data_IF_613121443315
#
_entry.id   IF_613121443315
#
_cell.length_a   1.000
_cell.length_b   1.000
_cell.length_c   1.000
_cell.angle_alpha   90.00
_cell.angle_beta   90.00
_cell.angle_gamma   90.00
#
_symmetry.space_group_name_H-M   'P 1'
#
loop_
_entity.id
_entity.type
_entity.pdbx_description
1 polymer ?
#
# COMPACT_ATOMS: atom_id res chain seq x y z
N UNK A 1 28.09 1.11 14.44
CA UNK A 1 27.77 2.43 13.69
C UNK A 1 26.79 2.92 14.20
N UNK A 2 26.91 4.72 14.51
CA UNK A 2 26.56 5.19 15.25
C UNK A 2 25.43 5.65 13.98
N UNK A 3 23.81 6.03 14.20
CA UNK A 3 23.20 6.78 13.68
C UNK A 3 23.61 7.17 13.52
N UNK A 4 23.50 8.34 11.77
CA UNK A 4 23.90 9.26 11.14
C UNK A 4 22.49 10.50 11.65
N UNK A 5 22.65 11.54 11.61
CA UNK A 5 22.01 12.82 12.16
C UNK A 5 20.99 12.76 10.83
N UNK A 6 20.88 12.45 9.76
CA UNK A 6 20.00 12.23 8.93
C UNK A 6 19.06 10.92 8.94
N UNK A 7 19.15 9.75 9.11
CA UNK A 7 18.97 9.28 9.51
C UNK A 7 17.99 9.41 10.95
N UNK A 8 18.50 9.47 12.27
CA UNK A 8 17.69 10.33 13.19
C UNK A 8 16.56 10.91 13.03
N UNK A 9 16.74 12.17 12.57
CA UNK A 9 15.96 13.17 12.42
C UNK A 9 14.70 12.21 11.29
N UNK A 10 14.98 11.61 10.30
CA UNK A 10 13.93 10.93 9.56
C UNK A 10 12.95 9.75 10.43
N UNK A 11 13.83 9.06 11.29
CA UNK A 11 12.95 8.32 12.30
C UNK A 11 12.02 9.10 13.36
N UNK A 12 13.02 10.13 14.01
CA UNK A 12 12.31 11.11 14.61
C UNK A 12 10.97 11.72 14.02
N UNK A 13 10.69 11.60 12.70
CA UNK A 13 9.47 12.42 12.01
C UNK A 13 9.06 11.57 11.77
N UNK A 14 9.49 9.72 11.28
CA UNK A 14 8.58 8.69 11.07
C UNK A 14 7.55 8.48 12.69
N UNK A 15 7.75 8.70 13.76
CA UNK A 15 7.91 8.01 15.04
C UNK A 15 8.02 9.22 15.98
N UNK A 16 7.35 10.19 16.01
CA UNK A 16 7.64 11.44 16.90
C UNK A 16 7.72 10.96 18.62
N UNK A 17 6.15 9.94 18.66
CA UNK A 17 6.15 9.83 20.51
C UNK A 17 7.31 8.55 20.44
N UNK A 18 7.86 7.71 19.97
CA UNK A 18 8.19 6.70 20.15
C UNK A 18 10.13 6.77 20.06
N UNK A 19 10.55 6.20 21.45
CA UNK A 19 12.08 6.53 21.44
C UNK A 19 12.79 5.09 20.39
N UNK A 20 12.27 4.41 20.31
CA UNK A 20 12.80 3.11 19.66
C UNK A 20 11.59 2.22 19.10
N UNK A 21 11.17 2.81 17.63
CA UNK A 21 9.93 2.44 17.48
C UNK A 21 9.91 0.68 16.93
N UNK A 22 10.58 0.49 16.45
CA UNK A 22 11.15 -1.61 16.13
C UNK A 22 11.28 -2.10 17.21
N UNK A 23 11.63 -1.84 18.54
CA UNK A 23 11.74 -2.63 19.85
C UNK A 23 12.62 -3.54 19.21
N UNK A 24 13.78 -2.90 18.89
CA UNK A 24 15.35 -4.27 18.59
C UNK A 24 15.70 -4.37 20.02
N UNK A 25 16.05 -5.51 20.28
CA UNK A 25 16.84 -5.95 21.54
C UNK A 25 18.77 -5.45 21.38
N UNK A 26 18.96 -5.85 19.80
CA UNK A 26 20.51 -5.22 19.86
C UNK A 26 20.50 -3.85 18.95
N UNK A 27 20.81 -2.74 19.76
CA UNK A 27 21.36 -1.37 19.28
C UNK A 27 21.98 -1.51 18.51
N UNK A 28 23.24 -1.75 18.13
CA UNK A 28 23.74 -1.79 17.08
C UNK A 28 23.06 -2.04 15.19
N UNK A 29 22.62 -3.52 15.79
CA UNK A 29 22.09 -3.53 14.51
C UNK A 29 20.67 -2.41 14.28
N UNK A 30 19.86 -1.88 15.26
CA UNK A 30 18.82 -0.67 15.15
C UNK A 30 19.76 0.25 14.37
N UNK A 31 20.78 0.73 14.89
CA UNK A 31 21.38 1.72 14.35
C UNK A 31 21.95 1.48 12.78
N UNK A 32 22.57 0.21 12.19
CA UNK A 32 22.81 -0.25 11.25
C UNK A 32 21.44 0.32 10.42
N UNK A 33 20.69 -0.90 10.72
CA UNK A 33 19.37 -0.46 9.67
C UNK A 33 18.64 0.55 9.43
N UNK A 34 18.12 1.42 10.38
CA UNK A 34 17.48 2.41 10.28
C UNK A 34 18.64 3.37 9.52
N UNK A 35 20.25 3.28 9.40
CA UNK A 35 20.95 4.08 8.90
C UNK A 35 20.86 3.67 7.17
N UNK A 36 21.06 2.24 7.05
CA UNK A 36 20.85 2.13 5.62
C UNK A 36 19.05 2.21 4.89
N UNK A 37 18.27 1.95 5.84
CA UNK A 37 16.85 1.88 5.42
C UNK A 37 16.36 3.33 5.05
N UNK A 38 16.84 4.52 6.27
CA UNK A 38 16.61 5.64 6.07
C UNK A 38 17.26 7.19 5.68
N UNK A 39 18.56 6.72 5.55
CA UNK A 39 19.40 7.58 5.36
C UNK A 39 19.90 6.95 3.66
N UNK A 40 20.77 5.54 3.50
CA UNK A 40 21.74 5.52 2.26
C UNK A 40 20.68 5.46 1.09
N UNK A 41 19.76 4.36 1.42
CA UNK A 41 18.90 4.19 0.44
C UNK A 41 18.07 5.58 -0.12
N UNK A 42 17.95 6.37 0.70
CA UNK A 42 16.72 7.40 0.82
C UNK A 42 17.61 8.34 -0.43
N UNK A 43 18.63 8.37 -0.30
CA UNK A 43 19.58 9.60 -0.65
C UNK A 43 20.35 8.97 -2.24
N UNK A 44 20.38 7.94 -2.18
CA UNK A 44 20.97 6.79 -3.39
C UNK A 44 20.58 7.90 -4.81
N UNK A 45 22.17 7.78 -5.32
CA UNK A 45 22.06 8.58 -6.90
C UNK A 45 21.12 7.85 -7.69
N UNK A 46 19.82 8.76 -8.02
CA UNK A 46 18.66 7.87 -9.23
C UNK A 46 17.22 7.85 -8.20
N UNK A 47 17.50 7.67 -7.50
CA UNK A 47 16.39 7.18 -6.19
C UNK A 47 15.69 8.58 -5.77
N UNK A 48 14.95 9.53 -6.73
CA UNK A 48 14.34 10.63 -7.04
C UNK A 48 12.66 10.51 -6.67
N UNK A 49 12.32 9.26 -5.72
CA UNK A 49 11.36 9.03 -5.33
C UNK A 49 10.67 9.82 -4.70
N UNK A 50 9.59 10.79 -4.11
CA UNK A 50 9.54 11.29 -3.24
C UNK A 50 8.71 10.71 -1.90
N UNK A 51 8.62 11.09 -0.45
CA UNK A 51 8.78 10.24 0.70
C UNK A 51 7.04 9.84 0.61
N UNK A 52 5.70 10.30 0.35
CA UNK A 52 4.36 10.11 0.03
C UNK A 52 4.63 8.59 -0.55
N UNK A 53 5.64 8.83 -2.33
CA UNK A 53 4.97 6.98 -2.84
C UNK A 53 5.91 6.61 -2.33
N UNK A 54 7.17 6.96 -1.80
CA UNK A 54 7.87 5.69 -0.89
C UNK A 54 7.09 5.05 0.12
N UNK A 55 6.38 5.84 0.89
CA UNK A 55 5.46 5.01 1.92
C UNK A 55 4.27 4.26 1.57
N UNK A 56 3.73 4.67 0.32
CA UNK A 56 2.84 4.11 -0.36
C UNK A 56 3.43 2.39 -0.71
N UNK A 57 4.82 2.59 -1.58
CA UNK A 57 5.42 0.97 -2.03
C UNK A 57 5.81 0.28 -0.82
N UNK A 58 5.98 0.88 0.58
CA UNK A 58 6.63 0.10 1.30
C UNK A 58 5.10 -0.20 2.04
N UNK A 59 4.14 0.09 2.49
CA UNK A 59 2.92 -0.20 2.95
C UNK A 59 2.36 -1.27 1.71
N UNK A 60 2.17 -1.25 0.14
CA UNK A 60 1.67 -2.33 -0.25
C UNK A 60 3.17 -3.56 -0.30
N UNK A 61 4.20 -3.11 -0.12
CA UNK A 61 4.77 -4.49 0.03
C UNK A 61 5.06 -5.08 1.41
N UNK A 62 4.23 -4.48 2.67
CA UNK A 62 3.67 -5.20 3.40
C UNK A 62 3.41 -6.03 3.86
N UNK A 63 2.39 -5.48 2.96
CA UNK A 63 0.57 -6.36 2.56
C UNK A 63 0.40 -7.26 1.81
N UNK A 64 1.46 -6.86 0.40
CA UNK A 64 2.18 -8.10 0.00
C UNK A 64 2.91 -9.21 0.48
N UNK A 65 3.60 -9.11 1.11
CA UNK A 65 4.44 -10.49 2.64
C UNK A 65 3.46 -10.43 3.77
N UNK A 66 2.29 -9.96 4.12
CA UNK A 66 1.71 -10.44 4.90
C UNK A 66 1.92 -9.79 6.60
N UNK A 67 3.08 -9.22 5.89
CA UNK A 67 3.94 -8.17 7.62
C UNK A 67 3.25 -7.57 8.43
N UNK A 68 2.02 -7.85 8.96
CA UNK A 68 1.01 -7.30 9.70
C UNK A 68 1.68 -6.27 10.97
N UNK A 69 2.89 -6.81 11.46
CA UNK A 69 3.71 -6.09 12.68
C UNK A 69 4.21 -4.64 12.01
N UNK A 70 5.16 -4.88 11.11
CA UNK A 70 5.74 -4.02 10.19
C UNK A 70 4.46 -2.99 9.96
N UNK A 71 3.68 -3.24 9.10
CA UNK A 71 2.47 -2.83 8.72
C UNK A 71 1.95 -1.38 9.85
N UNK A 72 1.64 -2.16 11.22
CA UNK A 72 1.46 -1.79 12.17
C UNK A 72 1.87 -0.35 12.34
N UNK A 73 3.50 -0.25 12.38
CA UNK A 73 4.28 0.53 12.97
C UNK A 73 4.53 1.36 11.57
N UNK A 74 4.56 0.67 10.08
CA UNK A 74 4.67 1.87 9.06
C UNK A 74 3.83 2.80 8.67
N UNK A 75 2.58 2.33 8.85
CA UNK A 75 1.02 3.12 8.67
C UNK A 75 1.01 4.11 9.37
N UNK A 76 1.10 4.53 10.93
CA UNK A 76 1.52 5.76 11.46
C UNK A 76 2.59 6.91 10.81
N UNK A 77 3.54 6.27 10.14
CA UNK A 77 4.51 6.67 9.93
C UNK A 77 4.50 7.51 8.40
N UNK A 78 3.76 6.47 7.59
CA UNK A 78 3.16 6.75 6.03
C UNK A 78 2.12 8.38 6.43
N UNK A 79 1.29 8.78 7.67
CA UNK A 79 0.33 9.71 7.91
C UNK A 79 1.16 10.85 7.98
N UNK A 80 2.35 10.27 9.10
CA UNK A 80 3.14 11.65 9.22
C UNK A 80 4.34 12.07 8.47
N UNK A 81 3.95 11.33 7.07
CA UNK A 81 4.74 11.31 5.81
C UNK A 81 3.91 11.95 4.59
N UNK A 82 2.42 12.27 5.08
CA UNK A 82 1.26 13.18 4.53
C UNK A 82 0.58 11.95 3.29
N UNK A 83 0.78 10.89 3.47
CA UNK A 83 -0.08 9.57 2.94
C UNK A 83 -1.63 9.88 3.85
N UNK A 84 -2.20 9.80 3.13
CA UNK A 84 -3.75 10.43 3.26
C UNK A 84 -4.62 8.65 4.19
N UNK A 85 -5.64 8.47 4.42
CA UNK A 85 -6.65 7.56 4.79
C UNK A 85 -7.04 6.71 3.87
N UNK A 86 -7.33 7.62 2.81
CA UNK A 86 -7.97 7.46 1.77
C UNK A 86 -7.09 6.61 1.06
N UNK A 87 -6.02 7.07 0.75
CA UNK A 87 -5.10 6.38 0.17
C UNK A 87 -4.61 4.50 0.17
N UNK A 88 -4.49 5.02 1.54
CA UNK A 88 -4.19 3.60 2.53
C UNK A 88 -4.84 2.75 2.67
N UNK A 89 -6.47 3.04 2.43
CA UNK A 89 -7.52 2.32 2.60
C UNK A 89 -7.70 1.85 0.86
N UNK A 90 -7.50 2.54 0.26
CA UNK A 90 -7.50 2.06 -1.65
C UNK A 90 -6.49 1.24 -1.71
N UNK A 91 -5.21 1.27 -1.32
CA UNK A 91 -3.85 0.43 -1.37
C UNK A 91 -4.44 -1.17 -0.76
N UNK A 92 -5.27 -1.08 0.28
CA UNK A 92 -5.42 -2.62 0.90
C UNK A 92 -6.95 -3.04 -0.26
N UNK A 93 -7.32 -1.98 -0.51
CA UNK A 93 -8.64 -2.68 -1.71
C UNK A 93 -8.07 -3.40 -2.95
N UNK A 94 -6.92 -2.36 -3.20
CA UNK A 94 -6.33 -2.90 -4.52
C UNK A 94 -5.42 -4.52 -4.57
N UNK A 95 -4.84 -4.71 -3.31
CA UNK A 95 -4.73 -5.69 -3.11
C UNK A 95 -5.03 -7.16 -3.01
N UNK A 96 -6.51 -6.79 -2.71
CA UNK A 96 -8.01 -8.22 -2.77
C UNK A 96 -7.41 -9.04 -4.04
N UNK A 97 -7.73 -8.48 -5.21
CA UNK A 97 -7.59 -9.30 -6.47
C UNK A 97 -6.46 -10.16 -6.33
N UNK A 98 -5.17 -9.53 -5.87
CA UNK A 98 -3.92 -10.59 -5.84
C UNK A 98 -3.71 -11.22 -5.03
N UNK A 99 -4.27 -11.17 -3.71
CA UNK A 99 -3.63 -11.77 -2.23
C UNK A 99 -4.76 -12.71 -1.80
N UNK A 100 -5.99 -12.38 -2.09
CA UNK A 100 -7.44 -12.60 -1.77
C UNK A 100 -7.57 -12.25 -0.30
N UNK A 101 -8.98 -11.92 -0.28
CA UNK A 101 -9.72 -11.11 1.23
C UNK A 101 -9.61 -11.85 2.60
N UNK A 102 -9.02 -13.30 2.35
CA UNK A 102 -8.59 -13.72 3.64
C UNK A 102 -6.63 -13.77 4.13
N UNK A 103 -6.12 -12.75 3.31
CA UNK A 103 -4.73 -12.81 4.07
C UNK A 103 -4.66 -11.10 3.67
N UNK A 104 -6.01 -9.95 3.04
CA UNK A 104 -5.90 -8.62 3.63
C UNK A 104 -6.72 -8.21 4.58
N UNK A 105 -7.79 -9.07 5.02
CA UNK A 105 -8.63 -8.73 6.29
C UNK A 105 -7.70 -8.01 7.34
N UNK A 106 -6.44 -8.66 7.48
CA UNK A 106 -5.92 -8.22 8.84
C UNK A 106 -5.33 -6.78 8.86
N UNK A 107 -4.94 -6.43 7.89
CA UNK A 107 -4.46 -4.63 7.37
C UNK A 107 -5.93 -4.27 7.20
N UNK A 108 -7.48 -3.87 7.22
CA UNK A 108 -8.10 -3.70 7.65
C UNK A 108 -8.49 -3.19 8.83
N UNK A 109 -8.18 -4.33 9.76
CA UNK A 109 -8.88 -4.35 10.89
C UNK A 109 -7.48 -3.24 11.68
N UNK A 110 -6.29 -3.46 11.37
CA UNK A 110 -5.22 -3.12 11.75
C UNK A 110 -5.43 -1.28 11.69
N UNK A 111 -5.20 -0.58 10.03
CA UNK A 111 -5.55 0.68 9.67
C UNK A 111 -6.40 1.38 10.28
N UNK A 112 -7.76 0.17 10.56
CA UNK A 112 -9.59 0.76 11.39
C UNK A 112 -8.81 0.88 12.94
N UNK A 113 -8.61 0.27 13.25
CA UNK A 113 -7.74 0.75 14.30
C UNK A 113 -6.56 2.15 14.63
N UNK A 114 -5.57 1.89 13.67
CA UNK A 114 -4.79 3.53 13.87
C UNK A 114 -5.55 4.64 13.67
N UNK A 115 -6.65 4.34 12.55
CA UNK A 115 -7.32 5.79 12.30
C UNK A 115 -7.95 5.68 13.57
N UNK A 116 -8.68 5.24 14.22
CA UNK A 116 -9.31 5.60 15.19
C UNK A 116 -8.96 6.31 16.32
N UNK A 117 -7.99 5.68 16.72
CA UNK A 117 -6.60 6.10 18.14
C UNK A 117 -6.14 7.29 17.86
N UNK A 118 -6.14 7.91 16.15
CA UNK A 118 -5.43 8.95 15.85
C UNK A 118 -6.58 10.18 15.75
N UNK A 119 -8.00 9.92 15.60
CA UNK A 119 -9.03 10.73 15.06
C UNK A 119 -8.79 10.86 14.24
N UNK A 120 -8.84 10.14 13.12
CA UNK A 120 -8.55 10.40 11.69
C UNK A 120 -9.15 9.93 10.54
N UNK A 121 -10.15 10.42 10.01
CA UNK A 121 -10.86 9.75 9.26
C UNK A 121 -11.24 10.10 7.34
N UNK A 122 -11.55 8.51 7.31
CA UNK A 122 -11.97 8.38 5.59
C UNK A 122 -12.79 9.30 4.83
N UNK A 123 -12.31 10.47 4.56
CA UNK A 123 -12.25 11.75 3.47
C UNK A 123 -13.90 11.59 2.70
N UNK A 124 -13.53 10.23 1.62
CA UNK A 124 -14.37 10.10 0.50
C UNK A 124 -14.70 8.18 1.15
N UNK A 125 -15.46 7.90 1.52
CA UNK A 125 -15.88 6.84 1.68
C UNK A 125 -16.91 5.99 0.70
N UNK A 126 -17.38 6.76 -0.04
CA UNK A 126 -18.59 6.34 -1.31
C UNK A 126 -17.69 6.70 -3.17
N UNK A 127 -16.44 6.90 -2.73
CA UNK A 127 -16.06 7.55 -4.25
C UNK A 127 -16.17 6.29 -5.07
N UNK A 128 -16.58 5.58 -5.40
CA UNK A 128 -16.86 4.68 -5.96
C UNK A 128 -17.29 4.78 -7.59
N UNK A 129 -17.07 4.98 -8.87
CA UNK A 129 -17.64 5.08 -9.59
C UNK A 129 -18.04 4.11 -10.55
N UNK A 130 -18.18 2.79 -9.94
CA UNK A 130 -18.34 2.01 -10.37
C UNK A 130 -19.86 1.10 -9.74
N UNK A 131 -20.62 0.72 -10.65
CA UNK A 131 -21.77 -0.40 -10.21
C UNK A 131 -22.19 -1.32 -10.64
N UNK A 132 -22.98 -2.26 -10.40
CA UNK A 132 -22.90 -3.68 -10.68
C UNK A 132 -23.24 -3.35 -12.60
N UNK A 133 -24.03 -2.78 -13.14
CA UNK A 133 -24.07 -2.53 -14.44
C UNK A 133 -22.80 -2.14 -15.23
N UNK A 134 -21.95 -1.25 -14.88
CA UNK A 134 -21.04 -0.64 -15.44
C UNK A 134 -19.55 -1.21 -15.30
N UNK A 135 -19.74 -2.12 -14.07
CA UNK A 135 -18.09 -2.93 -13.81
C UNK A 135 -17.30 -3.44 -14.46
N UNK A 136 -17.99 -4.07 -15.88
CA UNK A 136 -17.45 -4.96 -16.53
C UNK A 136 -16.76 -3.61 -17.74
N UNK A 137 -17.48 -2.84 -18.34
CA UNK A 137 -17.04 -1.98 -18.91
C UNK A 137 -15.64 -1.19 -18.37
N UNK A 138 -16.16 -0.65 -17.15
CA UNK A 138 -15.10 0.12 -16.42
C UNK A 138 -13.55 -0.58 -16.28
N UNK A 139 -13.77 -1.89 -15.65
CA UNK A 139 -13.09 -2.62 -15.70
C UNK A 139 -11.85 -3.12 -16.87
N UNK A 140 -12.35 -3.47 -17.91
CA UNK A 140 -11.79 -3.52 -19.77
C UNK A 140 -11.01 -1.79 -19.98
N UNK A 141 -12.04 -0.98 -20.02
CA UNK A 141 -11.37 0.10 -19.91
C UNK A 141 -9.90 0.57 -19.36
N UNK A 142 -9.81 0.22 -18.23
CA UNK A 142 -8.92 0.13 -16.70
C UNK A 142 -7.50 -0.71 -17.26
N UNK A 143 -7.73 -2.30 -17.75
CA UNK A 143 -7.00 -3.01 -18.38
C UNK A 143 -6.49 -2.25 -19.65
N UNK A 144 -7.44 -1.75 -20.52
CA UNK A 144 -6.76 -1.18 -21.74
C UNK A 144 -5.81 -0.08 -21.68
N UNK A 145 -6.12 0.50 -21.03
CA UNK A 145 -5.26 2.24 -20.12
C UNK A 145 -4.27 1.49 -19.48
N UNK A 146 -3.93 -0.02 -18.78
CA UNK A 146 -2.79 -0.03 -18.35
C UNK A 146 -1.68 -1.29 -19.32
N UNK A 147 -2.47 -1.90 -20.02
CA UNK A 147 -1.79 -2.92 -20.94
C UNK A 147 -1.95 -2.54 -22.38
N UNK A 148 -2.98 -2.15 -22.65
CA UNK A 148 -2.74 -1.46 -24.41
C UNK A 148 -4.14 -2.55 -24.65
N UNK A 149 -4.79 -1.86 -26.39
CA UNK A 149 -5.52 -2.09 -26.90
C UNK A 149 -5.87 -3.94 -26.92
N UNK A 150 -4.88 -4.89 -26.53
CA UNK A 150 -4.45 -6.05 -26.72
C UNK A 150 -5.71 -6.73 -25.83
N UNK A 151 -6.10 -5.93 -24.35
CA UNK A 151 -6.73 -6.50 -23.48
C UNK A 151 -8.29 -6.41 -23.87
N UNK A 152 -8.75 -5.29 -24.43
CA UNK A 152 -9.92 -5.09 -24.77
C UNK A 152 -11.25 -6.46 -25.09
N UNK A 153 -10.85 -7.30 -25.42
CA UNK A 153 -11.41 -8.86 -25.98
C UNK A 153 -10.71 -9.93 -24.78
N UNK A 154 -9.82 -9.38 -24.10
CA UNK A 154 -9.17 -10.36 -23.43
C UNK A 154 -10.37 -11.34 -22.56
N UNK A 155 -11.08 -10.76 -21.71
CA UNK A 155 -12.78 -11.06 -20.99
C UNK A 155 -12.96 -12.71 -21.85
N UNK A 156 -13.21 -12.28 -23.26
CA UNK A 156 -13.70 -13.61 -23.81
C UNK A 156 -12.93 -14.71 -24.20
N UNK A 157 -11.22 -14.49 -23.83
CA UNK A 157 -10.43 -15.35 -24.13
C UNK A 157 -10.25 -16.62 -23.37
N UNK A 158 -9.39 -17.88 -24.17
CA UNK A 158 -9.30 -18.91 -23.29
C UNK A 158 -10.09 -19.77 -23.36
N UNK A 159 -9.84 -20.65 -22.92
CA UNK A 159 -10.67 -22.06 -23.00
C UNK A 159 -12.43 -21.97 -22.66
N UNK A 160 -13.27 -22.62 -22.71
CA UNK A 160 -14.61 -22.52 -22.59
C UNK A 160 -15.00 -22.87 -20.99
N UNK A 161 -14.53 -23.54 -20.65
CA UNK A 161 -14.26 -24.06 -19.37
C UNK A 161 -13.87 -22.71 -18.22
N UNK A 162 -12.64 -21.94 -18.91
CA UNK A 162 -12.25 -20.85 -17.77
C UNK A 162 -12.38 -19.79 -18.15
N UNK A 163 -12.95 -19.12 -19.50
CA UNK A 163 -13.16 -18.21 -19.75
C UNK A 163 -13.66 -17.38 -18.77
N UNK A 164 -14.68 -17.68 -17.95
CA UNK A 164 -15.42 -17.19 -17.18
C UNK A 164 -14.13 -16.39 -15.57
N UNK A 165 -12.90 -16.84 -15.90
CA UNK A 165 -12.29 -16.26 -14.95
C UNK A 165 -12.31 -14.61 -15.66
N UNK A 166 -11.22 -14.83 -16.61
CA UNK A 166 -10.73 -13.64 -17.23
C UNK A 166 -11.78 -12.51 -17.03
N UNK A 167 -13.72 -13.00 -17.58
CA UNK A 167 -14.19 -12.44 -17.38
C UNK A 167 -14.82 -11.07 -15.97
N UNK A 168 -14.34 -12.11 -14.53
CA UNK A 168 -14.07 -12.26 -13.09
C UNK A 168 -12.87 -10.69 -13.05
N UNK A 169 -11.78 -11.57 -13.54
CA UNK A 169 -10.66 -10.91 -13.76
C UNK A 169 -11.06 -9.02 -13.92
N UNK A 170 -11.60 -8.98 -15.28
CA UNK A 170 -12.16 -7.62 -15.33
C UNK A 170 -12.93 -6.69 -14.79
N UNK A 171 -14.10 -7.77 -13.36
CA UNK A 171 -14.79 -6.80 -13.01
C UNK A 171 -14.53 -6.91 -11.33
N UNK A 172 -13.52 -7.16 -11.42
CA UNK A 172 -12.78 -6.96 -9.74
C UNK A 172 -11.83 -6.29 -9.28
N UNK A 173 -11.31 -5.80 -10.07
CA UNK A 173 -10.59 -4.35 -9.91
C UNK A 173 -12.12 -2.99 -9.60
N UNK A 174 -11.37 -2.10 -8.85
CA UNK A 174 -12.38 -0.96 -9.08
C UNK A 174 -11.86 0.00 -9.87
N UNK A 175 -12.27 0.26 -10.84
CA UNK A 175 -11.73 0.82 -12.09
C UNK A 175 -11.91 2.66 -11.55
N UNK A 176 -10.84 2.80 -10.88
CA UNK A 176 -10.75 4.04 -10.64
C UNK A 176 -9.61 4.33 -9.72
N UNK A 177 -9.53 5.09 -9.26
CA UNK A 177 -9.15 6.60 -9.03
C UNK A 177 -7.89 7.17 -9.56
#
# INVERSE_FOLDING_TARGET
MAKSEFAQAYTERMFPDIASPAGYIDPEFEDLFENFAFHEVIIEDGCNVAAHSRFLAILATLVGAGATDEYSLMMPAALNFGVIPDEIVELIYQAVPYLGIGKVRPFFKITNKILYYRDEEIQNPHRSTITSENRLEKGIEKQVEIWGEGMRNFYQSGPEDTRHINKWLAKIGRAHV
#
